data_IF_033188721034
#
_entry.id   IF_033188721034
#
_cell.length_a   1.000
_cell.length_b   1.000
_cell.length_c   1.000
_cell.angle_alpha   90.00
_cell.angle_beta   90.00
_cell.angle_gamma   90.00
#
_symmetry.space_group_name_H-M   'P 1'
#
loop_
_entity.id
_entity.type
_entity.pdbx_description
1 polymer ?
#
# COMPACT_ATOMS: atom_id res chain seq x y z
N UNK A 1 -0.85 -28.33 -30.14
CA UNK A 1 -1.36 -27.01 -30.00
C UNK A 1 -1.48 -26.85 -28.34
N UNK A 2 -0.58 -26.61 -27.82
CA UNK A 2 -0.89 -26.41 -26.71
C UNK A 2 -1.93 -24.80 -26.35
N UNK A 3 -2.64 -24.80 -25.75
CA UNK A 3 -3.98 -24.02 -25.17
C UNK A 3 -2.77 -22.99 -23.94
N UNK A 4 -2.19 -22.25 -24.24
CA UNK A 4 -1.81 -21.28 -23.08
C UNK A 4 -3.32 -20.10 -22.96
N UNK A 5 -3.52 -20.95 -21.91
CA UNK A 5 -4.65 -20.54 -20.83
C UNK A 5 -4.06 -18.98 -20.49
N UNK A 6 -4.14 -17.97 -20.34
CA UNK A 6 -3.86 -16.87 -20.12
C UNK A 6 -4.88 -16.34 -19.25
N UNK A 7 -4.76 -16.11 -17.72
CA UNK A 7 -6.08 -15.40 -16.86
C UNK A 7 -6.36 -14.06 -17.30
N UNK A 8 -7.38 -14.05 -18.38
CA UNK A 8 -7.73 -12.97 -18.65
C UNK A 8 -9.43 -12.63 -17.76
N UNK A 9 -9.42 -13.38 -16.78
CA UNK A 9 -10.55 -13.88 -16.17
C UNK A 9 -10.65 -11.73 -14.76
N UNK A 10 -11.91 -11.28 -15.33
CA UNK A 10 -11.92 -10.16 -14.56
C UNK A 10 -11.54 -11.07 -13.35
N UNK A 11 -10.70 -10.21 -12.28
CA UNK A 11 -10.25 -10.18 -10.79
C UNK A 11 -11.36 -10.60 -10.14
N UNK A 12 -11.14 -11.86 -9.67
CA UNK A 12 -11.83 -12.57 -8.88
C UNK A 12 -12.71 -11.27 -7.73
N UNK A 13 -13.64 -11.54 -7.61
CA UNK A 13 -14.41 -10.89 -6.40
C UNK A 13 -13.07 -10.86 -4.92
N UNK A 14 -12.65 -10.27 -4.44
CA UNK A 14 -11.85 -10.27 -3.52
C UNK A 14 -12.58 -10.51 -2.35
N UNK A 15 -13.07 -11.55 -1.56
CA UNK A 15 -13.79 -12.51 -0.86
C UNK A 15 -13.39 -12.27 0.73
N UNK A 16 -14.16 -11.48 1.40
CA UNK A 16 -13.29 -11.14 2.95
C UNK A 16 -13.29 -12.95 3.33
N UNK A 17 -11.91 -12.46 4.15
CA UNK A 17 -11.22 -13.76 4.58
C UNK A 17 -11.87 -14.32 5.93
N UNK A 18 -11.57 -14.88 6.52
CA UNK A 18 -11.24 -15.50 7.98
C UNK A 18 -10.39 -14.16 8.55
N UNK A 19 -11.04 -13.89 9.47
CA UNK A 19 -10.51 -12.62 10.61
C UNK A 19 -10.15 -13.33 11.44
N UNK A 20 -8.96 -14.30 11.84
CA UNK A 20 -8.40 -14.97 12.78
C UNK A 20 -7.93 -13.91 13.75
N UNK A 21 -7.72 -12.89 13.77
CA UNK A 21 -7.50 -11.74 14.94
C UNK A 21 -8.06 -11.42 15.43
N UNK A 22 -9.53 -10.95 15.30
CA UNK A 22 -10.68 -10.88 15.71
C UNK A 22 -11.07 -11.35 17.45
N UNK A 23 -10.56 -12.79 16.90
CA UNK A 23 -10.72 -13.47 18.66
C UNK A 23 -10.01 -13.51 19.34
N UNK A 24 -8.80 -12.33 19.52
CA UNK A 24 -7.66 -11.95 20.22
C UNK A 24 -8.45 -10.95 20.90
N UNK A 25 -9.12 -10.11 19.96
CA UNK A 25 -9.58 -8.37 20.85
C UNK A 25 -10.93 -9.04 21.06
N UNK A 26 -11.90 -10.34 20.64
CA UNK A 26 -12.90 -10.45 21.42
C UNK A 26 -12.94 -10.94 22.19
N UNK A 27 -11.86 -12.03 22.81
CA UNK A 27 -11.44 -12.63 24.16
C UNK A 27 -10.96 -11.54 25.30
N UNK A 28 -10.42 -10.56 24.83
CA UNK A 28 -10.44 -9.11 25.71
C UNK A 28 -11.64 -8.03 25.85
N UNK A 29 -12.55 -8.49 25.24
CA UNK A 29 -14.32 -8.14 25.34
C UNK A 29 -14.39 -6.66 24.21
N UNK A 30 -13.77 -6.66 23.05
CA UNK A 30 -13.93 -6.05 21.90
C UNK A 30 -14.76 -6.76 21.33
N UNK A 31 -15.49 -5.66 20.52
CA UNK A 31 -16.38 -6.10 18.67
C UNK A 31 -15.14 -5.83 17.79
N UNK A 32 -15.03 -6.79 17.39
CA UNK A 32 -13.79 -6.38 16.08
C UNK A 32 -14.61 -6.56 14.94
N UNK A 33 -13.82 -5.97 14.06
CA UNK A 33 -14.14 -6.26 12.45
C UNK A 33 -13.10 -5.81 11.47
N UNK A 34 -13.09 -6.04 10.58
CA UNK A 34 -12.04 -5.36 9.29
C UNK A 34 -12.61 -4.18 8.72
N UNK A 35 -12.25 -2.98 8.37
CA UNK A 35 -12.57 -2.20 7.67
C UNK A 35 -12.51 -2.38 5.91
N UNK A 36 -13.48 -3.37 5.81
CA UNK A 36 -13.26 -3.74 4.46
C UNK A 36 -13.54 -2.68 3.34
N UNK A 37 -13.82 -1.55 3.61
CA UNK A 37 -13.31 -0.29 2.11
C UNK A 37 -11.74 -0.45 2.00
N UNK A 38 -11.08 -0.16 3.19
CA UNK A 38 -9.66 -0.19 2.92
C UNK A 38 -9.09 -1.19 2.92
N UNK A 39 -9.20 -2.49 3.80
CA UNK A 39 -8.40 -3.20 3.62
C UNK A 39 -8.37 -4.58 2.49
N UNK A 40 -9.46 -4.55 1.89
CA UNK A 40 -9.49 -5.18 0.74
C UNK A 40 -8.19 -4.56 -0.68
N UNK A 41 -8.01 -3.40 -0.61
CA UNK A 41 -6.93 -2.40 -1.59
C UNK A 41 -5.43 -3.29 -1.12
N UNK A 42 -5.43 -3.43 0.54
CA UNK A 42 -3.83 -3.88 0.99
C UNK A 42 -3.78 -5.29 0.74
N UNK A 43 -5.00 -6.19 0.63
CA UNK A 43 -4.61 -7.50 0.29
C UNK A 43 -5.28 -7.81 -1.23
N UNK A 44 -5.29 -6.70 -1.62
CA UNK A 44 -5.24 -6.81 -3.40
C UNK A 44 -3.92 -6.60 -4.00
N UNK A 45 -3.34 -5.65 -3.18
CA UNK A 45 -1.47 -5.41 -3.68
C UNK A 45 -1.28 -6.74 -3.35
N UNK A 46 -1.19 -6.95 -1.84
CA UNK A 46 -0.22 -8.10 -1.69
C UNK A 46 -1.03 -9.27 -2.58
N UNK A 47 -2.14 -9.74 -2.99
CA UNK A 47 -2.11 -10.45 -3.99
C UNK A 47 -1.74 -10.68 -5.39
N UNK A 48 -1.71 -9.18 -5.79
CA UNK A 48 -0.97 -8.97 -7.44
C UNK A 48 0.58 -9.27 -7.35
N UNK A 49 1.14 -8.87 -6.09
CA UNK A 49 2.58 -8.97 -6.03
C UNK A 49 2.91 -10.15 -6.02
N UNK A 50 1.86 -11.70 -5.70
CA UNK A 50 2.41 -12.47 -5.31
C UNK A 50 2.28 -13.25 -4.06
N UNK A 51 2.23 -12.45 -2.83
CA UNK A 51 2.17 -12.55 -1.70
C UNK A 51 3.04 -11.64 -1.12
N UNK A 52 3.16 -11.76 0.42
CA UNK A 52 3.97 -10.40 0.98
C UNK A 52 5.68 -11.12 0.67
N UNK A 53 5.94 -11.92 0.49
CA UNK A 53 7.47 -12.40 0.22
C UNK A 53 8.05 -11.93 -1.32
N UNK A 54 7.07 -11.35 -2.26
CA UNK A 54 7.41 -11.09 -3.29
C UNK A 54 7.39 -9.02 -2.95
N UNK A 55 6.93 -8.70 -2.36
CA UNK A 55 7.11 -7.05 -2.64
C UNK A 55 7.92 -6.94 -1.66
N UNK A 56 9.79 -7.26 -2.07
CA UNK A 56 10.60 -7.13 -1.86
C UNK A 56 10.84 -5.15 -2.59
N UNK A 57 10.22 -5.31 -4.01
CA UNK A 57 10.23 -3.81 -4.39
C UNK A 57 9.90 -2.22 -3.82
N UNK A 58 9.04 -2.54 -2.95
CA UNK A 58 8.60 -1.68 -1.95
C UNK A 58 9.94 -0.91 -1.27
N UNK A 59 11.13 -1.99 -1.11
CA UNK A 59 11.99 -1.30 -0.70
C UNK A 59 13.21 -0.26 -1.30
N UNK A 60 12.48 -0.41 -2.49
CA UNK A 60 13.51 0.34 -3.66
C UNK A 60 12.96 2.33 -3.26
N UNK A 61 14.09 2.58 -3.24
CA UNK A 61 13.65 3.95 -3.09
C UNK A 61 13.32 4.96 -4.20
N UNK A 62 13.49 4.23 -5.53
CA UNK A 62 13.14 4.62 -6.81
C UNK A 62 11.55 4.25 -7.03
N UNK A 63 11.14 3.24 -6.42
CA UNK A 63 9.48 3.11 -6.74
C UNK A 63 8.63 3.46 -5.26
N UNK A 64 9.14 3.43 -4.59
CA UNK A 64 8.96 4.87 -3.37
C UNK A 64 8.40 5.92 -3.53
N UNK A 65 9.26 6.93 -4.53
CA UNK A 65 9.35 8.28 -5.02
C UNK A 65 8.26 7.98 -6.38
N UNK A 66 7.43 6.59 -6.75
CA UNK A 66 7.06 6.71 -7.58
C UNK A 66 5.26 6.79 -7.16
N UNK A 67 5.56 5.87 -5.77
CA UNK A 67 4.33 5.59 -5.03
C UNK A 67 4.00 6.46 -4.20
N UNK A 68 4.81 7.09 -3.68
CA UNK A 68 4.22 9.00 -2.84
C UNK A 68 4.12 9.72 -4.03
N UNK A 69 4.32 9.80 -5.27
CA UNK A 69 4.00 11.12 -5.99
C UNK A 69 2.02 11.11 -6.11
N UNK A 70 2.09 12.45 -6.20
CA UNK A 70 0.28 13.17 -5.91
C UNK A 70 -0.50 12.62 -6.76
N UNK A 71 0.58 12.64 -8.16
CA UNK A 71 -0.06 12.37 -9.66
C UNK A 71 -0.28 11.16 -9.84
N UNK A 72 0.62 10.05 -10.00
CA UNK A 72 0.65 8.74 -9.75
C UNK A 72 -1.36 7.97 -8.83
N UNK A 73 -1.01 8.91 -7.36
CA UNK A 73 -2.25 8.79 -6.99
C UNK A 73 -3.73 9.58 -7.43
N UNK A 74 -3.60 10.13 -8.11
CA UNK A 74 -4.80 10.51 -8.74
C UNK A 74 -4.96 9.88 -10.33
N UNK A 75 -4.35 8.66 -10.91
CA UNK A 75 -4.12 7.80 -11.72
C UNK A 75 -3.54 8.27 -12.77
N UNK A 76 -2.92 8.96 -12.80
CA UNK A 76 -2.01 9.99 -14.19
C UNK A 76 -1.32 8.22 -14.88
N UNK A 77 -1.23 9.08 -16.32
CA UNK A 77 -0.92 7.91 -16.91
C UNK A 77 0.59 8.84 -16.97
N UNK A 78 1.64 7.85 -17.66
CA UNK A 78 3.25 8.24 -17.65
C UNK A 78 3.83 7.74 -18.92
N UNK A 79 4.41 8.61 -19.40
CA UNK A 79 5.65 8.37 -20.64
C UNK A 79 6.79 7.65 -19.56
N UNK A 80 7.62 6.94 -20.31
CA UNK A 80 8.88 6.51 -19.68
C UNK A 80 9.67 7.60 -19.02
N UNK A 81 9.80 8.64 -19.68
CA UNK A 81 10.53 9.77 -19.48
C UNK A 81 9.91 9.93 -18.42
N UNK A 82 8.55 10.65 -17.87
CA UNK A 82 7.94 11.21 -17.05
C UNK A 82 8.05 10.08 -15.27
N UNK A 83 8.60 8.71 -15.81
CA UNK A 83 8.50 7.83 -14.90
C UNK A 83 9.47 7.81 -14.18
N UNK A 84 10.97 8.12 -15.18
CA UNK A 84 12.37 8.08 -14.43
C UNK A 84 12.43 9.52 -13.84
N UNK A 85 11.95 10.68 -14.56
CA UNK A 85 11.44 11.76 -13.66
C UNK A 85 10.82 11.33 -12.26
N UNK A 86 9.67 11.13 -12.23
CA UNK A 86 9.00 10.77 -11.03
C UNK A 86 9.64 9.89 -9.96
N UNK A 87 10.48 8.76 -10.27
CA UNK A 87 10.96 7.66 -9.68
C UNK A 87 12.77 8.30 -9.33
N UNK A 88 12.73 9.99 -9.58
CA UNK A 88 14.30 10.49 -9.65
C UNK A 88 15.23 9.66 -9.86
N UNK A 89 15.30 8.80 -10.88
CA UNK A 89 16.17 8.00 -11.74
C UNK A 89 16.73 9.16 -12.43
N UNK A 90 18.48 9.10 -12.15
CA UNK A 90 19.42 10.09 -12.91
C UNK A 90 19.98 9.21 -14.26
N UNK A 91 20.97 9.00 -13.68
CA UNK A 91 22.38 8.60 -15.03
C UNK A 91 21.77 7.35 -15.74
N UNK A 92 22.47 7.02 -17.05
CA UNK A 92 21.73 6.19 -18.06
C UNK A 92 22.26 4.84 -17.02
N UNK A 93 22.88 4.37 -15.89
CA UNK A 93 23.27 3.01 -15.39
C UNK A 93 22.19 2.80 -14.01
N UNK A 94 21.60 4.18 -13.90
CA UNK A 94 20.43 3.64 -13.09
C UNK A 94 19.27 3.61 -13.87
N UNK A 95 19.29 4.11 -14.20
CA UNK A 95 17.50 3.88 -15.76
C UNK A 95 17.82 2.33 -16.02
N UNK A 96 18.88 1.79 -16.32
CA UNK A 96 18.15 -0.10 -16.51
C UNK A 96 18.19 -0.23 -15.45
N UNK A 97 18.08 -0.24 -13.84
CA UNK A 97 17.98 -0.73 -13.00
C UNK A 97 16.39 -0.54 -12.86
N UNK A 98 16.04 0.75 -13.25
CA UNK A 98 14.78 1.22 -13.01
C UNK A 98 13.79 0.89 -14.14
N UNK A 99 14.24 0.39 -15.17
CA UNK A 99 13.86 -0.31 -16.09
C UNK A 99 13.70 -1.93 -15.89
N UNK A 100 14.26 -2.56 -14.80
CA UNK A 100 14.53 -3.75 -14.54
C UNK A 100 13.00 -3.99 -13.25
N UNK A 101 12.70 -2.67 -12.46
CA UNK A 101 11.60 -2.52 -12.13
C UNK A 101 10.37 -2.83 -12.03
N UNK A 102 10.46 -1.10 -13.06
CA UNK A 102 9.74 -1.08 -13.90
C UNK A 102 8.67 -2.51 -15.15
N UNK A 103 9.58 -3.70 -15.67
CA UNK A 103 8.80 -4.77 -16.21
C UNK A 103 8.68 -5.21 -15.10
N UNK A 104 9.02 -5.75 -13.58
CA UNK A 104 8.71 -6.50 -12.38
C UNK A 104 7.30 -6.25 -11.69
N UNK A 105 7.22 -4.75 -12.22
CA UNK A 105 5.91 -3.75 -11.71
C UNK A 105 4.69 -4.59 -12.75
N UNK A 106 5.11 -4.26 -14.25
CA UNK A 106 4.37 -4.72 -14.82
C UNK A 106 4.05 -6.33 -15.23
N UNK A 107 5.09 -7.39 -15.11
CA UNK A 107 5.00 -8.64 -14.99
C UNK A 107 3.29 -8.92 -13.95
N UNK A 108 3.78 -8.36 -12.68
CA UNK A 108 2.56 -8.50 -11.67
C UNK A 108 1.06 -7.64 -11.66
N UNK A 109 1.13 -7.39 -12.97
CA UNK A 109 0.11 -6.44 -13.39
C UNK A 109 -0.07 -5.21 -12.48
N UNK A 110 0.76 -4.35 -11.45
CA UNK A 110 0.57 -2.97 -10.85
C UNK A 110 0.83 -1.91 -11.58
N UNK A 111 1.92 -2.26 -12.55
CA UNK A 111 2.22 -1.21 -13.83
C UNK A 111 1.50 -1.54 -15.07
N UNK A 112 0.53 -0.94 -15.56
CA UNK A 112 -0.05 -1.27 -16.76
C UNK A 112 0.12 -0.84 -17.57
N UNK A 113 0.65 -1.26 -18.82
CA UNK A 113 0.86 -0.79 -20.32
C UNK A 113 -0.62 -0.14 -21.17
N UNK A 114 -0.36 0.87 -21.51
CA UNK A 114 -1.33 1.17 -22.58
C UNK A 114 -0.90 2.38 -23.42
N UNK A 115 -2.19 2.88 -23.72
CA UNK A 115 -2.09 4.06 -24.69
C UNK A 115 -2.77 5.71 -24.16
N UNK A 116 -2.33 6.80 -24.35
CA UNK A 116 -3.57 7.93 -24.14
C UNK A 116 -3.51 8.30 -25.36
N UNK A 117 -5.12 8.35 -25.56
CA UNK A 117 -5.74 8.58 -26.81
C UNK A 117 -6.91 9.68 -26.84
N UNK A 118 -6.76 10.96 -27.33
CA UNK A 118 -7.62 11.94 -27.23
C UNK A 118 -9.42 11.43 -27.88
N UNK A 119 -10.28 11.33 -27.32
CA UNK A 119 -11.31 11.15 -28.33
C UNK A 119 -11.85 12.34 -29.29
N UNK A 120 -11.92 12.10 -30.42
CA UNK A 120 -12.21 13.15 -31.50
C UNK A 120 -13.69 13.52 -30.93
N UNK A 121 -14.73 13.28 -30.08
CA UNK A 121 -15.99 13.48 -30.16
C UNK A 121 -16.11 14.95 -29.09
N UNK A 122 -15.45 14.29 -27.85
CA UNK A 122 -16.06 15.04 -26.25
C UNK A 122 -14.09 15.69 -25.94
N UNK A 123 -12.95 15.46 -27.07
CA UNK A 123 -11.95 15.78 -26.48
C UNK A 123 -11.28 15.54 -25.58
N UNK A 124 -12.26 14.22 -24.10
CA UNK A 124 -11.12 13.82 -23.21
C UNK A 124 -9.98 13.31 -23.81
N UNK A 125 -9.19 13.28 -23.07
CA UNK A 125 -8.15 12.01 -23.03
C UNK A 125 -8.53 10.48 -22.43
N UNK A 126 -8.16 9.42 -22.78
CA UNK A 126 -8.66 8.06 -22.88
C UNK A 126 -6.96 6.92 -23.01
N UNK A 127 -7.07 6.78 -21.86
CA UNK A 127 -6.21 5.98 -21.09
C UNK A 127 -6.48 4.34 -21.84
N UNK A 128 -5.71 3.59 -22.63
CA UNK A 128 -6.54 2.30 -23.14
C UNK A 128 -5.52 1.48 -22.77
N UNK A 129 -5.83 0.57 -21.99
CA UNK A 129 -4.87 -1.13 -21.66
C UNK A 129 -4.71 -1.50 -22.97
N UNK A 130 -3.17 -2.33 -23.34
CA UNK A 130 -3.28 -3.06 -24.33
C UNK A 130 -3.61 -3.95 -24.38
N UNK A 131 -4.20 -4.94 -23.45
CA UNK A 131 -5.15 -5.58 -24.04
C UNK A 131 -6.26 -5.62 -24.14
N UNK A 132 -6.60 -4.08 -24.14
CA UNK A 132 -8.32 -3.97 -24.76
C UNK A 132 -7.81 -3.25 -25.98
N UNK A 133 -6.70 -3.42 -26.68
CA UNK A 133 -6.54 -2.23 -28.23
C UNK A 133 -7.52 -2.84 -29.13
N UNK A 134 -8.04 -2.46 -29.98
CA UNK A 134 -8.59 -2.97 -31.05
C UNK A 134 -8.67 -1.38 -32.45
N UNK A 135 -9.45 -1.87 -33.43
CA UNK A 135 -8.85 -1.18 -34.53
C UNK A 135 -10.16 0.47 -34.27
N UNK A 136 -11.07 -0.36 -33.17
CA UNK A 136 -12.33 0.88 -32.80
C UNK A 136 -12.10 0.67 -31.51
N UNK A 137 -12.32 1.87 -30.68
CA UNK A 137 -12.17 2.10 -29.08
C UNK A 137 -13.22 2.69 -28.74
N UNK A 138 -14.09 2.77 -27.61
CA UNK A 138 -15.01 3.43 -27.01
C UNK A 138 -13.84 4.65 -26.37
N UNK A 139 -14.98 5.61 -26.23
CA UNK A 139 -14.47 6.57 -25.33
C UNK A 139 -15.07 6.42 -23.47
N UNK A 140 -14.21 6.72 -22.41
CA UNK A 140 -14.79 6.54 -21.74
C UNK A 140 -15.77 7.16 -20.87
N UNK A 141 -15.80 8.57 -21.00
CA UNK A 141 -16.58 9.70 -21.06
C UNK A 141 -17.62 9.43 -21.85
N UNK A 142 -17.77 9.89 -23.13
CA UNK A 142 -18.87 9.85 -23.84
C UNK A 142 -19.59 8.76 -24.38
N UNK A 143 -18.70 7.59 -24.38
CA UNK A 143 -19.21 6.27 -25.11
C UNK A 143 -19.05 6.16 -26.25
N UNK A 144 -18.47 7.42 -27.06
CA UNK A 144 -18.60 7.09 -28.44
C UNK A 144 -17.53 6.36 -28.88
N UNK A 145 -17.94 5.29 -30.19
CA UNK A 145 -16.93 4.35 -31.09
C UNK A 145 -15.92 5.09 -31.76
N UNK A 146 -14.77 4.98 -31.76
CA UNK A 146 -13.95 5.70 -32.63
C UNK A 146 -12.75 5.02 -33.22
N UNK A 147 -12.34 5.01 -34.50
CA UNK A 147 -10.72 4.30 -34.81
C UNK A 147 -9.63 4.67 -34.01
N UNK A 148 -8.84 4.08 -33.71
CA UNK A 148 -7.21 4.02 -32.80
C UNK A 148 -6.84 5.50 -34.20
N UNK A 149 -6.28 6.36 -33.86
CA UNK A 149 -5.15 6.97 -34.36
C UNK A 149 -3.92 5.94 -34.80
N UNK A 150 -3.90 6.55 -36.14
CA UNK A 150 -2.16 5.90 -36.10
C UNK A 150 -1.18 6.54 -35.45
N UNK A 151 -1.53 7.77 -35.18
CA UNK A 151 -0.23 8.39 -33.73
C UNK A 151 -0.71 8.18 -33.13
N UNK A 152 -0.07 7.26 -31.62
CA UNK A 152 -0.57 7.61 -30.21
C UNK A 152 0.56 7.20 -29.35
N UNK A 153 0.60 7.57 -28.46
CA UNK A 153 1.72 7.65 -27.02
C UNK A 153 1.44 6.82 -26.44
N UNK A 154 2.66 5.97 -26.28
CA UNK A 154 2.70 4.66 -25.03
C UNK A 154 2.91 5.11 -23.62
N UNK A 155 2.11 4.87 -22.76
CA UNK A 155 2.01 5.13 -21.31
C UNK A 155 1.90 4.37 -20.42
N UNK A 156 1.84 4.41 -19.12
CA UNK A 156 2.42 3.53 -18.28
C UNK A 156 1.22 4.35 -17.14
N UNK A 157 0.17 3.38 -16.40
CA UNK A 157 -1.10 3.39 -15.43
C UNK A 157 -0.53 2.69 -14.63
N UNK A 158 -0.54 2.56 -13.16
CA UNK A 158 -0.91 2.28 -11.85
C UNK A 158 -1.94 1.27 -12.11
N UNK A 159 -2.38 0.11 -11.51
CA UNK A 159 -3.58 -0.93 -11.33
C UNK A 159 -4.34 -0.03 -10.42
N UNK A 160 -5.60 -0.18 -10.77
CA UNK A 160 -6.70 0.98 -10.02
C UNK A 160 -6.31 0.20 -8.00
N UNK A 161 -6.33 -1.41 -8.01
CA UNK A 161 -6.56 -1.61 -6.56
C UNK A 161 -5.04 -1.10 -5.94
N UNK A 162 -3.95 -0.89 -6.75
CA UNK A 162 -2.85 -0.46 -6.38
C UNK A 162 -2.85 0.93 -6.01
N UNK A 163 -3.55 2.13 -7.03
CA UNK A 163 -4.47 2.94 -7.12
C UNK A 163 -4.55 3.23 -5.48
N UNK A 164 -5.75 2.88 -5.26
CA UNK A 164 -6.80 2.73 -4.46
C UNK A 164 -6.04 2.60 -2.83
N UNK A 165 -5.39 1.58 -3.01
CA UNK A 165 -4.08 1.01 -1.74
C UNK A 165 -3.61 2.85 -0.85
N UNK A 166 -2.76 2.90 -2.01
CA UNK A 166 -1.78 4.34 -2.02
C UNK A 166 -2.39 5.19 -1.60
N UNK A 167 -3.74 5.62 -2.37
CA UNK A 167 -4.72 6.55 -1.79
C UNK A 167 -5.05 6.57 0.03
N UNK A 168 -5.11 5.38 -0.14
CA UNK A 168 -5.16 5.22 2.06
C UNK A 168 -4.24 4.95 2.97
N UNK A 169 -3.33 4.93 2.05
CA UNK A 169 -2.00 5.19 3.05
C UNK A 169 -1.40 3.20 3.28
N UNK A 170 -1.31 2.40 2.22
CA UNK A 170 -1.14 1.71 2.27
C UNK A 170 0.46 1.00 2.63
N UNK A 171 1.20 1.89 1.88
CA UNK A 171 2.90 1.76 1.96
C UNK A 171 3.49 1.80 3.66
N UNK A 172 3.47 2.49 4.28
CA UNK A 172 3.76 2.11 5.22
C UNK A 172 3.40 0.37 6.04
N UNK A 173 1.92 0.83 6.24
CA UNK A 173 1.22 -0.42 6.89
C UNK A 173 1.73 -1.60 5.57
N UNK A 174 2.09 -2.01 4.52
CA UNK A 174 2.57 -3.10 3.74
C UNK A 174 4.69 -3.08 4.26
N UNK A 175 4.91 -2.07 4.33
CA UNK A 175 6.41 -2.09 4.68
C UNK A 175 6.14 -2.85 5.73
N UNK A 176 5.63 -2.13 6.58
CA UNK A 176 6.17 -2.91 8.08
C UNK A 176 5.33 -4.35 8.50
N UNK A 177 4.24 -4.75 7.52
CA UNK A 177 3.82 -6.27 7.68
C UNK A 177 5.37 -7.01 6.81
N UNK A 178 5.55 -6.60 5.71
CA UNK A 178 7.03 -7.19 5.25
C UNK A 178 8.29 -7.22 5.97
N UNK A 179 8.32 -5.94 7.05
CA UNK A 179 9.37 -5.80 8.08
C UNK A 179 9.36 -7.14 9.16
N UNK A 180 8.18 -6.91 10.02
CA UNK A 180 7.58 -8.14 10.67
C UNK A 180 7.40 -9.52 10.29
N UNK A 181 7.04 -9.70 8.83
CA UNK A 181 7.77 -11.23 8.12
C UNK A 181 8.47 -11.83 8.07
N UNK A 182 9.07 -12.66 8.98
CA UNK A 182 10.46 -13.29 8.66
C UNK A 182 10.24 -14.67 7.82
N UNK A 183 9.82 -14.97 7.30
CA UNK A 183 9.81 -16.27 6.65
C UNK A 183 10.16 -17.54 7.00
N UNK A 184 10.17 -17.37 8.12
CA UNK A 184 10.36 -18.69 9.14
C UNK A 184 9.30 -19.07 10.18
N UNK A 185 8.19 -18.39 10.07
CA UNK A 185 7.50 -18.40 11.37
C UNK A 185 6.01 -18.53 11.00
N UNK A 186 5.54 -18.91 11.37
CA UNK A 186 3.86 -18.49 10.80
C UNK A 186 3.41 -17.07 11.56
N UNK A 187 3.10 -16.72 10.08
CA UNK A 187 3.33 -15.36 10.27
C UNK A 187 1.59 -15.00 9.99
N UNK A 188 0.42 -14.16 10.60
CA UNK A 188 -0.57 -13.76 10.37
C UNK A 188 -0.76 -12.43 10.30
N UNK A 189 -1.88 -11.60 9.27
CA UNK A 189 -1.45 -10.46 9.61
C UNK A 189 -2.75 -9.89 9.57
N UNK A 190 -3.53 -8.68 9.84
CA UNK A 190 -4.93 -8.08 9.46
C UNK A 190 -4.51 -6.62 9.26
N UNK A 191 -4.94 -6.06 8.48
CA UNK A 191 -4.70 -4.23 8.42
C UNK A 191 -6.27 -3.78 8.63
N UNK A 192 -5.99 -2.60 8.89
CA UNK A 192 -7.98 -1.46 9.34
C UNK A 192 -8.94 -2.86 10.23
N UNK A 193 -8.30 -2.62 11.62
CA UNK A 193 -9.13 -3.10 12.23
C UNK A 193 -9.78 -1.99 13.13
N UNK A 194 -11.05 -2.42 13.28
CA UNK A 194 -12.16 -1.43 14.20
C UNK A 194 -12.39 -2.29 15.16
N UNK A 195 -12.02 -1.53 16.35
CA UNK A 195 -12.10 -2.09 17.77
C UNK A 195 -12.92 -1.28 18.35
N UNK A 196 -13.95 -1.95 18.79
CA UNK A 196 -15.23 -0.97 19.88
C UNK A 196 -15.41 -1.47 21.50
N UNK A 197 -14.83 -1.07 22.09
CA UNK A 197 -15.27 -1.22 23.76
C UNK A 197 -15.85 0.11 24.71
N UNK A 198 -17.03 -0.37 25.44
CA UNK A 198 -17.20 0.66 26.00
C UNK A 198 -17.62 1.73 25.87
N UNK A 199 -18.21 1.89 24.19
CA UNK A 199 -18.74 3.13 23.38
C UNK A 199 -17.12 3.56 23.09
N UNK A 200 -16.10 3.13 23.30
CA UNK A 200 -14.93 3.85 22.73
C UNK A 200 -15.02 2.74 21.72
N UNK A 201 -14.13 3.65 20.38
CA UNK A 201 -13.76 3.08 18.34
C UNK A 201 -12.04 3.43 18.67
N UNK A 202 -11.65 2.74 18.01
CA UNK A 202 -10.38 2.20 17.44
C UNK A 202 -10.45 1.97 16.77
N UNK A 203 -9.11 2.62 15.41
CA UNK A 203 -8.73 2.20 14.40
C UNK A 203 -7.68 1.41 14.36
N UNK A 204 -6.89 0.25 14.53
CA UNK A 204 -5.61 -0.54 14.19
C UNK A 204 -5.33 -0.58 13.17
N UNK A 205 -4.52 0.05 12.63
CA UNK A 205 -3.90 0.13 11.18
C UNK A 205 -3.01 -1.07 10.91
N UNK A 206 -3.15 -1.83 11.73
CA UNK A 206 -1.66 -3.49 11.17
C UNK A 206 -1.92 -4.05 12.67
N UNK A 207 -2.25 -5.12 12.70
CA UNK A 207 -2.55 -6.15 14.01
C UNK A 207 -1.90 -7.29 13.01
N UNK A 208 -0.61 -8.01 14.03
CA UNK A 208 0.31 -8.82 13.19
C UNK A 208 0.61 -10.08 14.28
N UNK A 209 0.21 -11.66 14.43
CA UNK A 209 0.82 -12.49 15.12
C UNK A 209 2.14 -13.47 14.16
N UNK A 210 2.85 -13.39 15.13
CA UNK A 210 4.18 -14.02 14.64
C UNK A 210 4.74 -15.16 15.58
N UNK A 211 4.42 -15.74 15.50
CA UNK A 211 4.36 -17.39 16.34
C UNK A 211 3.80 -16.83 17.52
N UNK A 212 4.64 -16.90 18.63
CA UNK A 212 3.12 -16.38 19.87
C UNK A 212 3.24 -15.28 19.99
N UNK A 213 4.67 -14.35 19.38
CA UNK A 213 4.20 -12.45 19.51
C UNK A 213 2.92 -12.09 18.91
N UNK A 214 2.17 -11.21 19.60
CA UNK A 214 1.17 -10.25 19.05
C UNK A 214 1.67 -9.16 18.76
N UNK A 215 1.60 -8.24 18.02
CA UNK A 215 1.91 -6.82 17.86
C UNK A 215 0.75 -6.06 17.53
N UNK A 216 0.49 -4.70 17.81
CA UNK A 216 -0.55 -3.45 17.19
C UNK A 216 0.52 -2.57 16.63
N UNK A 217 0.38 -2.22 15.39
CA UNK A 217 0.97 -1.20 14.96
C UNK A 217 -0.31 -0.39 14.56
N UNK A 218 0.60 1.13 14.97
CA UNK A 218 0.12 2.52 14.34
C UNK A 218 0.59 3.01 13.02
N UNK A 219 0.30 3.01 12.07
CA UNK A 219 0.85 3.52 10.52
C UNK A 219 0.49 4.79 10.06
N UNK A 220 1.88 5.51 9.82
CA UNK A 220 1.45 6.75 9.19
C UNK A 220 2.61 7.18 8.05
N UNK A 221 2.00 7.29 6.64
CA UNK A 221 2.86 7.31 5.89
C UNK A 221 3.34 8.58 5.54
N UNK A 222 2.93 9.65 5.99
CA UNK A 222 3.52 11.27 6.32
C UNK A 222 2.40 11.91 7.60
N UNK A 223 2.55 12.33 8.28
CA UNK A 223 1.92 13.45 9.24
C UNK A 223 2.70 14.43 9.37
N UNK A 224 1.40 16.08 9.30
CA UNK A 224 1.83 17.44 9.58
C UNK A 224 1.71 17.63 11.05
N UNK A 225 2.60 18.25 12.33
CA UNK A 225 2.25 18.67 12.69
C UNK A 225 1.26 19.65 13.36
N UNK A 226 0.50 20.26 12.08
CA UNK A 226 -0.02 21.26 12.25
C UNK A 226 -1.60 21.38 12.47
N UNK A 227 -1.98 20.55 12.09
CA UNK A 227 -3.46 20.19 12.13
C UNK A 227 -4.60 19.54 12.89
N UNK A 228 -3.51 18.46 13.73
CA UNK A 228 -4.75 17.66 14.58
C UNK A 228 -3.45 16.85 16.23
N UNK A 229 -2.75 17.19 16.46
CA UNK A 229 -1.52 16.57 17.46
C UNK A 229 -2.50 16.18 18.27
N UNK A 230 -3.88 16.84 18.78
CA UNK A 230 -4.58 15.71 19.67
C UNK A 230 -5.63 14.33 19.16
N UNK A 231 -5.88 14.87 18.22
CA UNK A 231 -6.45 13.58 17.77
C UNK A 231 -5.67 12.58 17.35
N UNK A 232 -4.64 12.99 16.77
CA UNK A 232 -3.35 11.67 16.64
C UNK A 232 -3.19 11.12 17.87
N UNK A 233 -2.72 12.13 18.97
CA UNK A 233 -2.34 11.90 20.09
C UNK A 233 -3.39 10.62 21.16
N UNK A 234 -4.56 11.11 20.35
CA UNK A 234 -5.88 10.16 21.12
C UNK A 234 -5.73 9.21 20.86
N UNK A 235 -5.25 8.92 18.81
CA UNK A 235 -5.32 7.46 18.45
C UNK A 235 -3.88 6.86 18.81
N UNK A 236 -3.29 7.18 19.14
CA UNK A 236 -1.91 6.07 19.73
C UNK A 236 -1.89 5.96 20.72
N UNK A 237 -2.66 6.51 22.18
CA UNK A 237 -2.90 6.32 23.41
C UNK A 237 -4.06 5.17 23.56
N UNK A 238 -4.97 4.94 22.39
CA UNK A 238 -5.90 4.00 22.32
C UNK A 238 -5.41 3.11 21.82
N UNK A 239 -5.12 2.98 20.82
CA UNK A 239 -4.21 1.86 19.81
C UNK A 239 -3.15 1.26 21.25
N UNK A 240 -2.46 2.05 21.66
CA UNK A 240 -1.37 1.45 23.13
C UNK A 240 -2.30 0.98 24.29
N UNK A 241 -3.86 1.34 24.58
CA UNK A 241 -4.37 0.90 25.75
C UNK A 241 -5.25 -0.60 25.30
N UNK A 242 -4.96 -0.68 23.77
CA UNK A 242 -6.34 -2.02 23.26
C UNK A 242 -4.60 -2.96 23.31
N UNK A 243 -3.62 -2.42 22.79
CA UNK A 243 -2.33 -3.65 23.20
C UNK A 243 -2.28 -4.39 24.00
N UNK A 244 -2.11 -3.11 25.01
CA UNK A 244 -1.84 -3.67 26.44
C UNK A 244 -2.73 -4.47 26.84
N UNK A 245 -4.71 -3.95 26.59
CA UNK A 245 -5.57 -5.42 27.26
C UNK A 245 -6.01 -6.83 26.23
N UNK A 246 -4.43 -6.91 25.08
CA UNK A 246 -5.27 -8.13 24.35
C UNK A 246 -3.25 -8.61 24.35
N UNK A 247 -2.37 -8.03 24.79
CA UNK A 247 -0.88 -8.34 25.57
C UNK A 247 -0.23 -8.43 24.29
N UNK A 248 -0.60 -7.76 23.23
CA UNK A 248 0.39 -7.60 22.90
C UNK A 248 1.63 -6.32 22.61
N UNK A 249 2.65 -6.33 21.84
CA UNK A 249 4.01 -5.26 21.94
C UNK A 249 3.16 -4.50 20.95
N UNK A 250 3.45 -2.74 21.32
CA UNK A 250 2.98 -1.82 20.62
C UNK A 250 3.93 -0.87 19.56
N UNK A 251 3.59 -0.54 18.16
CA UNK A 251 5.02 0.08 17.60
C UNK A 251 3.87 1.13 17.25
N UNK A 252 5.31 2.35 16.48
CA UNK A 252 4.74 3.22 15.60
C UNK A 252 5.76 3.01 14.45
N UNK A 253 4.53 3.11 13.34
CA UNK A 253 5.70 3.19 12.12
C UNK A 253 5.10 4.05 11.15
N UNK A 254 6.07 4.47 10.39
CA UNK A 254 6.31 6.11 9.54
C UNK A 254 7.33 5.67 8.54
N UNK A 255 6.86 6.58 7.05
CA UNK A 255 8.38 6.66 6.13
C UNK A 255 8.99 7.65 6.01
N UNK A 256 8.57 8.46 7.19
CA UNK A 256 9.86 9.84 7.59
C UNK A 256 10.99 9.58 8.57
N UNK A 257 12.13 9.90 7.78
CA UNK A 257 13.05 9.28 8.78
C UNK A 257 13.11 9.71 10.57
N UNK A 258 13.49 9.58 10.98
CA UNK A 258 13.88 9.40 12.27
C UNK A 258 13.81 11.31 12.85
N UNK A 259 14.58 11.86 12.51
CA UNK A 259 15.43 12.93 12.63
C UNK A 259 14.21 13.71 11.81
N UNK A 260 13.74 13.67 10.74
CA UNK A 260 12.24 14.46 10.43
C UNK A 260 11.01 14.00 11.13
N UNK A 261 11.05 13.47 12.52
CA UNK A 261 9.40 13.13 13.09
C UNK A 261 9.93 14.59 14.14
N UNK A 262 8.32 15.47 13.81
CA UNK A 262 7.83 16.04 14.70
C UNK A 262 7.79 16.09 16.32
N UNK A 263 9.12 17.58 17.12
CA UNK A 263 9.08 16.93 18.48
C UNK A 263 7.97 16.37 19.21
N UNK A 264 6.81 16.97 19.02
CA UNK A 264 5.49 16.95 19.50
C UNK A 264 4.89 15.69 19.37
N UNK A 265 4.87 14.86 17.80
CA UNK A 265 4.88 13.57 17.71
C UNK A 265 5.52 12.53 18.22
N UNK A 266 6.78 12.82 18.44
CA UNK A 266 8.08 12.15 19.02
C UNK A 266 7.67 12.43 20.54
N UNK A 267 7.01 13.07 21.25
CA UNK A 267 6.76 12.99 22.21
C UNK A 267 5.65 12.62 23.03
N UNK A 268 4.50 12.04 22.23
CA UNK A 268 3.41 11.50 22.02
C UNK A 268 4.14 9.67 22.48
N UNK A 269 4.76 9.19 21.17
CA UNK A 269 5.45 8.10 21.25
C UNK A 269 6.45 7.74 22.10
N UNK A 270 7.38 8.25 22.43
CA UNK A 270 8.09 7.96 23.86
C UNK A 270 6.96 8.05 25.19
N UNK A 271 5.99 9.02 25.37
CA UNK A 271 5.13 8.93 26.76
C UNK A 271 4.28 7.22 26.20
N UNK A 272 4.18 6.77 25.54
CA UNK A 272 3.09 5.41 25.14
C UNK A 272 4.17 4.41 25.43
N UNK A 273 5.48 4.43 25.48
CA UNK A 273 6.63 3.99 25.44
C UNK A 273 6.76 2.81 24.05
N UNK A 274 5.89 3.66 22.73
CA UNK A 274 6.10 2.96 21.58
C UNK A 274 7.57 2.62 20.95
N UNK A 275 7.71 1.25 20.53
CA UNK A 275 8.76 1.09 19.29
C UNK A 275 8.72 1.74 18.21
N UNK A 276 9.78 2.33 17.55
CA UNK A 276 9.63 3.36 16.35
C UNK A 276 10.38 2.70 14.82
N UNK A 277 8.93 2.37 13.93
CA UNK A 277 9.89 1.79 12.81
C UNK A 277 9.59 2.64 12.13
N UNK A 278 10.70 3.52 11.98
CA UNK A 278 11.26 4.96 10.83
C UNK A 278 11.28 4.31 9.27
N UNK A 279 11.82 5.18 8.21
CA UNK A 279 11.99 4.89 7.30
C UNK A 279 13.13 4.08 7.06
N UNK A 280 14.40 3.95 7.89
CA UNK A 280 15.11 3.62 7.84
C UNK A 280 15.39 1.99 8.22
N UNK A 281 14.45 1.88 9.37
CA UNK A 281 14.10 0.46 9.90
C UNK A 281 13.14 -0.18 8.61
N UNK A 282 12.23 0.29 7.98
CA UNK A 282 11.48 -0.39 7.23
C UNK A 282 11.91 -0.59 5.88
N UNK A 283 13.14 0.04 5.09
CA UNK A 283 13.34 -0.19 4.07
C UNK A 283 15.01 -0.85 4.35
N UNK A 284 16.12 -1.17 5.13
CA UNK A 284 16.72 -1.82 5.47
C UNK A 284 16.91 -2.90 6.38
N UNK A 285 15.76 -2.87 7.49
CA UNK A 285 15.57 -4.21 8.30
C UNK A 285 15.76 -5.60 7.78
N UNK A 286 16.89 -6.17 7.83
CA UNK A 286 16.56 -7.65 8.08
C UNK A 286 16.05 -7.77 9.66
N UNK A 287 14.80 -8.95 9.29
CA UNK A 287 14.24 -9.79 10.81
C UNK A 287 14.63 -9.05 11.89
N UNK A 288 14.46 -7.73 12.66
CA UNK A 288 15.02 -7.70 14.28
C UNK A 288 13.59 -8.23 14.96
N UNK A 289 13.97 -8.87 16.29
CA UNK A 289 12.63 -8.68 16.89
C UNK A 289 13.01 -7.31 17.66
N UNK A 290 11.66 -6.96 17.78
CA UNK A 290 11.43 -6.04 18.23
C UNK A 290 12.16 -5.66 19.62
N UNK A 291 12.76 -4.31 20.30
CA UNK A 291 14.09 -4.34 20.92
C UNK A 291 13.05 -4.66 22.91
N UNK A 292 13.21 -5.76 22.82
CA UNK A 292 12.94 -6.34 24.04
C UNK A 292 13.73 -5.19 25.41
N UNK A 293 12.62 -4.59 26.13
CA UNK A 293 13.18 -4.27 27.26
C UNK A 293 12.57 -4.65 28.65
#
# INVERSE_FOLDING_TARGET
MAELDFPGGLPRAITPPDEPLNDVLHAAGYTAAVEWGKARFYRGMVELAGGLAHMGFLRSQALLNLFSDANARTGAAYTLGELFGVMKVGKSAARSAAVEHLYGLSDKRILMRGYVVPCPVCKLDNWISVSKINERVACSGCLAAFQMPLQVHFSYKLNQVYLEGLVQGALTVLLTAMHLYDGGAPFTWQACTVAEKGGGRTEIDLLCKRGDALVVVECKDNFNAGSDAAAFEEQVRRAKQVSREIGAEFAFATLQPAASIPAAVQSVIDAVGASVLDRDVLLHGGVKTLPYE
#
